data_IF_637282217825
#
_entry.id   IF_637282217825
#
_cell.length_a   1.000
_cell.length_b   1.000
_cell.length_c   1.000
_cell.angle_alpha   90.00
_cell.angle_beta   90.00
_cell.angle_gamma   90.00
#
_symmetry.space_group_name_H-M   'P 1'
#
loop_
_entity.id
_entity.type
_entity.pdbx_description
1 polymer ?
#
# COMPACT_ATOMS: atom_id res chain seq x y z
N UNK A 1 -1.82 -23.15 -49.70
CA UNK A 1 -2.17 -24.15 -48.53
C UNK A 1 -1.55 -23.12 -47.18
N UNK A 2 -2.97 -21.92 -46.70
CA UNK A 2 -2.47 -20.94 -45.78
C UNK A 2 -2.66 -21.78 -43.86
N UNK A 3 -1.42 -21.69 -43.75
CA UNK A 3 -0.89 -22.47 -41.87
C UNK A 3 -1.72 -21.10 -41.40
N UNK A 4 -2.91 -21.04 -40.73
CA UNK A 4 -3.12 -20.75 -39.53
C UNK A 4 -2.91 -21.19 -38.50
N UNK A 5 -1.87 -20.80 -37.93
CA UNK A 5 -0.82 -20.69 -36.56
C UNK A 5 -1.74 -19.66 -35.71
N UNK A 6 -3.00 -20.45 -35.20
CA UNK A 6 -3.29 -20.45 -33.83
C UNK A 6 -2.50 -19.98 -32.61
N UNK A 7 -2.35 -18.57 -32.33
CA UNK A 7 -1.45 -18.30 -31.25
C UNK A 7 -2.33 -18.60 -29.77
N UNK A 8 -2.77 -19.68 -29.22
CA UNK A 8 -3.35 -19.45 -28.14
C UNK A 8 -2.32 -18.54 -27.28
N UNK A 9 -3.04 -17.62 -26.69
CA UNK A 9 -2.11 -17.01 -25.55
C UNK A 9 -2.22 -17.98 -24.61
N UNK A 10 -0.70 -17.64 -23.64
CA UNK A 10 -0.67 -18.70 -22.62
C UNK A 10 -1.43 -18.21 -21.08
N UNK A 11 -2.29 -18.34 -21.34
CA UNK A 11 -3.15 -17.79 -19.65
C UNK A 11 -1.96 -18.45 -18.55
N UNK A 12 -1.26 -17.87 -18.18
CA UNK A 12 -1.01 -17.41 -17.07
C UNK A 12 -1.58 -17.30 -15.95
N UNK A 13 -1.87 -18.65 -15.72
CA UNK A 13 -2.80 -18.76 -14.13
C UNK A 13 -1.78 -18.08 -12.63
N UNK A 14 -2.04 -16.84 -12.52
CA UNK A 14 -2.35 -16.03 -11.52
C UNK A 14 -2.65 -16.99 -10.53
N UNK A 15 -1.80 -17.44 -9.63
CA UNK A 15 -1.68 -17.97 -8.25
C UNK A 15 -2.33 -17.00 -6.98
N UNK A 16 -3.78 -17.13 -6.59
CA UNK A 16 -4.01 -15.98 -5.93
C UNK A 16 -3.80 -16.65 -4.27
N UNK A 17 -3.58 -16.32 -3.33
CA UNK A 17 -3.61 -16.90 -1.84
C UNK A 17 -4.73 -16.25 -1.57
N UNK A 18 -5.34 -16.97 -0.60
CA UNK A 18 -6.92 -16.94 0.15
C UNK A 18 -6.76 -16.25 0.95
N UNK A 19 -6.75 -15.52 1.77
CA UNK A 19 -7.61 -14.77 3.02
C UNK A 19 -8.65 -15.95 4.03
N UNK A 20 -7.96 -17.03 4.64
CA UNK A 20 -8.18 -18.20 5.02
C UNK A 20 -8.25 -17.91 6.75
N UNK A 21 -7.76 -16.76 7.54
CA UNK A 21 -7.79 -16.71 9.03
C UNK A 21 -8.00 -14.99 8.89
N UNK A 22 -8.76 -14.25 10.06
CA UNK A 22 -9.07 -12.91 10.03
C UNK A 22 -7.82 -12.20 10.30
N UNK A 23 -6.78 -12.49 11.21
CA UNK A 23 -5.60 -12.06 11.05
C UNK A 23 -4.39 -12.82 10.40
N UNK A 24 -3.63 -12.29 9.30
CA UNK A 24 -2.63 -13.35 8.65
C UNK A 24 -0.87 -12.40 8.65
N UNK A 25 -0.32 -13.21 8.53
CA UNK A 25 1.19 -12.50 7.80
C UNK A 25 1.58 -13.24 6.88
N UNK A 26 2.05 -12.71 5.53
CA UNK A 26 2.99 -13.01 4.81
C UNK A 26 4.06 -12.55 4.68
N UNK A 27 5.12 -13.05 4.39
CA UNK A 27 6.76 -12.95 4.12
C UNK A 27 7.08 -13.03 3.24
N UNK A 28 7.62 -12.76 2.13
CA UNK A 28 8.33 -12.51 0.99
C UNK A 28 9.75 -11.62 0.79
N UNK A 29 10.72 -12.76 1.27
CA UNK A 29 12.38 -12.39 0.87
C UNK A 29 12.57 -12.26 0.01
N UNK A 30 13.32 -11.00 -0.25
CA UNK A 30 13.61 -9.95 -1.29
C UNK A 30 12.43 -9.37 -2.25
N UNK A 31 11.70 -9.17 -1.26
CA UNK A 31 10.22 -7.86 -1.89
C UNK A 31 9.59 -9.04 -3.08
N UNK A 32 9.82 -10.57 -2.88
CA UNK A 32 9.44 -11.16 -3.94
C UNK A 32 10.17 -11.22 -5.51
N UNK A 33 11.43 -10.96 -4.97
CA UNK A 33 12.44 -10.32 -6.61
C UNK A 33 11.73 -9.48 -7.73
N UNK A 34 11.07 -9.02 -7.22
CA UNK A 34 9.87 -8.24 -8.07
C UNK A 34 8.50 -8.86 -9.05
N UNK A 35 8.70 -10.40 -8.42
CA UNK A 35 7.14 -10.75 -8.95
C UNK A 35 5.96 -10.33 -8.26
N UNK A 36 4.92 -10.63 -8.97
CA UNK A 36 3.63 -10.42 -8.74
C UNK A 36 2.67 -10.77 -7.60
N UNK A 37 2.94 -10.50 -6.46
CA UNK A 37 2.08 -11.18 -5.52
C UNK A 37 0.42 -11.01 -5.55
N UNK A 38 -0.68 -12.04 -5.87
CA UNK A 38 -1.78 -11.79 -5.73
C UNK A 38 -2.61 -12.53 -4.06
N UNK A 39 -3.79 -12.08 -4.14
CA UNK A 39 -4.02 -11.94 -2.41
C UNK A 39 -5.62 -12.16 -2.71
N UNK A 40 -6.62 -13.20 -2.58
CA UNK A 40 -8.03 -13.05 -3.01
C UNK A 40 -8.55 -12.37 -1.01
N UNK A 41 -8.99 -11.22 -1.20
CA UNK A 41 -9.73 -10.73 -0.04
C UNK A 41 -10.85 -11.10 0.16
N UNK A 42 -10.83 -12.13 1.19
CA UNK A 42 -12.70 -13.28 1.12
C UNK A 42 -13.76 -12.32 1.91
N UNK A 43 -12.72 -11.27 3.45
CA UNK A 43 -13.36 -10.91 3.92
C UNK A 43 -14.00 -9.77 4.44
N UNK A 44 -15.25 -8.71 4.12
CA UNK A 44 -15.42 -7.83 4.63
C UNK A 44 -14.56 -6.83 5.73
N UNK A 45 -14.33 -5.78 5.14
CA UNK A 45 -13.61 -4.87 6.50
C UNK A 45 -11.93 -5.14 6.88
N UNK A 46 -11.67 -5.99 5.87
CA UNK A 46 -10.36 -6.17 6.11
C UNK A 46 -9.36 -5.35 5.26
N UNK A 47 -8.12 -5.06 6.28
CA UNK A 47 -7.35 -4.16 5.90
C UNK A 47 -5.96 -4.91 5.45
N UNK A 48 -4.90 -3.93 5.30
CA UNK A 48 -3.37 -4.56 5.08
C UNK A 48 -2.22 -3.45 5.52
N UNK A 49 -1.56 -4.26 6.31
CA UNK A 49 0.02 -3.40 6.27
C UNK A 49 0.76 -4.02 5.67
N UNK A 50 1.47 -2.76 4.79
CA UNK A 50 3.06 -3.28 4.46
C UNK A 50 4.11 -2.89 4.76
N UNK A 51 5.13 -3.58 4.56
CA UNK A 51 6.19 -3.26 5.57
C UNK A 51 7.63 -3.99 4.89
N UNK A 52 8.36 -3.25 4.66
CA UNK A 52 9.89 -3.12 3.70
C UNK A 52 10.40 -3.02 2.85
N UNK A 53 9.10 -2.64 1.71
CA UNK A 53 9.32 -2.44 0.22
C UNK A 53 9.08 -1.20 -0.35
N UNK A 54 9.80 -0.51 -0.98
CA UNK A 54 9.23 0.85 -1.30
C UNK A 54 8.73 0.73 -2.90
N UNK A 55 8.22 1.32 -3.40
CA UNK A 55 7.70 1.03 -4.65
C UNK A 55 6.84 0.55 -5.07
N UNK A 56 5.72 0.49 -4.13
CA UNK A 56 4.98 -0.78 -4.91
C UNK A 56 3.48 -0.43 -5.70
N UNK A 57 3.36 -1.00 -6.54
CA UNK A 57 1.77 -0.48 -7.40
C UNK A 57 0.91 -1.67 -6.87
N UNK A 58 -0.16 -1.23 -6.21
CA UNK A 58 -1.36 -1.77 -5.63
C UNK A 58 -2.34 -1.55 -6.78
N UNK A 59 -2.95 -3.03 -7.16
CA UNK A 59 -3.99 -3.25 -8.44
C UNK A 59 -5.32 -4.10 -7.32
N UNK A 60 -6.13 -3.22 -7.06
CA UNK A 60 -7.80 -3.84 -6.37
C UNK A 60 -8.66 -3.43 -7.28
N UNK A 61 -9.30 -4.42 -8.35
CA UNK A 61 -10.07 -4.39 -8.76
C UNK A 61 -9.80 -3.07 -10.06
N UNK A 62 -10.68 -2.42 -10.15
CA UNK A 62 -10.35 -1.20 -11.26
C UNK A 62 -9.34 -0.27 -10.61
N UNK A 63 -8.98 -0.23 -9.84
CA UNK A 63 -8.13 0.77 -8.90
C UNK A 63 -6.89 0.36 -9.24
N UNK A 64 -5.75 1.34 -9.41
CA UNK A 64 -4.63 1.27 -8.83
C UNK A 64 -3.93 2.42 -8.10
N UNK A 65 -2.88 2.29 -7.18
CA UNK A 65 -2.33 3.11 -5.99
C UNK A 65 -0.96 2.95 -6.42
N UNK A 66 -0.21 3.58 -6.22
CA UNK A 66 1.25 3.56 -6.09
C UNK A 66 1.86 4.29 -4.86
N UNK A 67 2.69 3.28 -3.68
CA UNK A 67 3.37 3.81 -3.09
C UNK A 67 4.62 3.90 -2.69
N UNK A 68 5.19 5.27 -2.78
CA UNK A 68 6.85 4.94 -2.40
C UNK A 68 7.46 4.75 -1.31
N UNK A 69 6.20 4.91 0.15
CA UNK A 69 6.58 4.44 1.11
C UNK A 69 7.08 3.09 1.40
N UNK A 70 8.00 2.71 2.12
CA UNK A 70 8.09 1.06 2.67
C UNK A 70 7.54 0.62 3.48
N UNK A 71 6.33 1.27 4.27
CA UNK A 71 5.87 1.44 4.95
C UNK A 71 4.01 2.37 4.81
N UNK A 72 3.35 1.19 4.85
CA UNK A 72 1.90 1.96 4.71
C UNK A 72 0.54 1.09 4.94
N UNK A 73 -0.43 1.60 5.78
CA UNK A 73 -1.83 0.70 5.32
C UNK A 73 -2.77 1.09 4.35
N UNK A 74 -3.58 -0.15 4.01
CA UNK A 74 -4.74 0.45 3.09
C UNK A 74 -6.06 -0.64 4.09
N UNK A 75 -7.17 0.14 3.61
CA UNK A 75 -8.76 -0.04 4.45
C UNK A 75 -9.25 -0.78 2.98
N UNK A 76 -10.10 -1.79 2.78
CA UNK A 76 -10.43 -2.27 1.77
C UNK A 76 -12.33 -2.04 2.11
N UNK A 77 -12.47 -1.88 3.62
CA UNK A 77 -13.97 -1.33 3.85
C UNK A 77 -14.90 -2.44 3.70
N UNK A 78 -16.11 -2.30 3.21
CA UNK A 78 -17.34 -3.63 2.80
C UNK A 78 -16.65 -4.08 1.68
N UNK A 79 -15.30 -4.15 0.89
CA UNK A 79 -15.28 -4.62 -0.05
C UNK A 79 -14.19 -5.76 -0.31
N UNK A 80 -14.68 -6.81 -1.14
CA UNK A 80 -13.91 -8.06 -1.00
C UNK A 80 -13.33 -8.16 -2.70
N UNK A 81 -12.35 -8.98 -2.59
CA UNK A 81 -12.04 -9.39 -4.08
C UNK A 81 -10.44 -9.27 -4.36
N UNK A 82 -10.02 -9.67 -5.28
CA UNK A 82 -8.21 -9.76 -5.83
C UNK A 82 -7.58 -8.74 -5.19
N UNK A 83 -6.01 -8.88 -4.80
CA UNK A 83 -5.63 -7.46 -4.37
C UNK A 83 -4.05 -8.11 -5.30
N UNK A 84 -3.60 -7.45 -6.12
CA UNK A 84 -2.49 -7.86 -6.72
C UNK A 84 -1.25 -6.58 -6.38
N UNK A 85 -0.13 -6.96 -5.87
CA UNK A 85 0.70 -6.41 -5.46
C UNK A 85 1.71 -6.36 -6.26
N UNK A 86 2.36 -5.60 -6.79
CA UNK A 86 3.70 -5.49 -7.65
C UNK A 86 4.32 -4.74 -6.98
N UNK A 87 5.14 -5.79 -6.23
CA UNK A 87 6.41 -4.79 -5.68
C UNK A 87 8.01 -4.66 -6.84
N UNK A 88 8.37 -2.93 -6.91
CA UNK A 88 9.96 -3.42 -7.07
C UNK A 88 10.72 -4.64 -6.75
N UNK A 89 11.56 -4.80 -7.41
CA UNK A 89 12.81 -5.64 -6.95
C UNK A 89 13.86 -5.11 -5.87
N UNK A 90 13.80 -5.43 -4.19
CA UNK A 90 14.35 -4.79 -3.66
C UNK A 90 14.90 -6.13 -2.89
N UNK A 91 16.35 -5.92 -2.14
CA UNK A 91 16.95 -6.56 -1.12
C UNK A 91 15.77 -6.84 0.27
N UNK A 92 15.04 -6.37 0.77
CA UNK A 92 14.24 -6.19 2.21
C UNK A 92 13.56 -7.31 1.79
N UNK A 93 13.09 -8.07 2.67
CA UNK A 93 11.66 -8.37 3.17
C UNK A 93 11.07 -7.56 2.81
N UNK A 94 9.50 -7.43 2.41
CA UNK A 94 7.76 -7.56 2.05
C UNK A 94 7.41 -7.95 3.56
N UNK A 95 6.70 -7.46 3.94
CA UNK A 95 6.01 -8.36 5.07
C UNK A 95 4.32 -7.47 4.67
N UNK A 96 3.42 -8.47 4.73
CA UNK A 96 2.27 -7.88 4.49
C UNK A 96 1.60 -8.64 5.81
N UNK A 97 0.71 -7.86 7.01
CA UNK A 97 0.03 -7.82 7.68
C UNK A 97 -1.57 -7.45 7.20
N UNK A 98 -2.58 -8.73 7.38
CA UNK A 98 -3.79 -8.31 7.05
C UNK A 98 -4.35 -8.92 8.10
N UNK A 99 -5.81 -8.09 8.92
CA UNK A 99 -6.85 -8.20 10.01
C UNK A 99 -8.08 -7.74 9.00
N UNK A 100 -8.99 -9.10 9.71
CA UNK A 100 -10.55 -8.16 9.18
C UNK A 100 -11.19 -7.99 10.65
N UNK A 101 -11.72 -6.37 10.37
CA UNK A 101 -12.71 -5.93 11.50
C UNK A 101 -13.90 -6.50 11.65
N UNK A 102 -14.20 -6.81 13.09
CA UNK A 102 -15.69 -7.70 13.46
C UNK A 102 -16.52 -6.12 12.99
N UNK A 103 -17.97 -6.91 12.28
CA UNK A 103 -18.92 -6.00 11.24
C UNK A 103 -19.12 -4.87 12.42
N UNK A 104 -19.48 -5.11 14.23
CA UNK A 104 -19.51 -4.21 14.78
C UNK A 104 -18.61 -3.43 15.48
N UNK A 105 -17.55 -3.13 14.91
CA UNK A 105 -16.29 -2.08 15.30
C UNK A 105 -16.95 -0.35 14.51
N UNK A 106 -17.42 0.11 15.68
CA UNK A 106 -18.17 1.76 15.42
C UNK A 106 -16.78 2.25 14.76
N UNK A 107 -15.63 2.51 15.41
CA UNK A 107 -14.35 3.13 15.09
C UNK A 107 -13.56 1.94 14.63
N UNK A 108 -12.72 2.33 13.51
CA UNK A 108 -11.67 1.27 13.38
C UNK A 108 -10.45 2.01 13.01
N UNK A 109 -9.48 1.52 13.42
CA UNK A 109 -8.62 2.08 13.85
C UNK A 109 -7.29 1.60 13.24
N UNK A 110 -6.02 1.86 12.49
CA UNK A 110 -4.63 0.54 11.84
C UNK A 110 -3.89 1.81 11.68
N UNK A 111 -2.85 1.33 12.95
CA UNK A 111 -1.36 1.80 12.67
C UNK A 111 -0.31 0.46 12.58
N UNK A 112 0.35 1.29 12.19
CA UNK A 112 2.06 1.30 12.00
C UNK A 112 3.13 1.69 12.81
N UNK A 113 2.49 2.83 13.57
CA UNK A 113 3.42 3.64 13.95
C UNK A 113 3.82 3.24 15.12
N UNK A 114 5.31 2.93 15.07
CA UNK A 114 6.01 2.51 16.47
C UNK A 114 5.70 3.51 17.23
N UNK A 115 5.05 4.96 17.11
CA UNK A 115 4.78 6.01 18.28
C UNK A 115 3.20 5.97 18.84
N UNK A 116 2.33 5.04 18.24
CA UNK A 116 0.97 4.98 18.36
C UNK A 116 1.05 5.14 19.96
N UNK A 117 0.06 6.39 20.23
CA UNK A 117 -0.40 6.77 21.12
C UNK A 117 -1.74 7.14 21.31
N UNK A 118 -2.51 6.62 21.31
CA UNK A 118 -3.95 6.23 21.51
C UNK A 118 -4.83 5.80 22.51
N UNK A 119 -5.87 6.60 23.29
CA UNK A 119 -6.77 7.13 24.58
C UNK A 119 -7.92 6.69 23.29
N UNK A 120 -8.79 5.88 23.29
CA UNK A 120 -10.44 5.40 22.92
C UNK A 120 -11.45 5.78 23.47
N UNK A 121 -12.38 6.17 22.59
CA UNK A 121 -13.61 6.59 23.84
C UNK A 121 -14.47 5.52 24.39
N UNK A 122 -14.77 5.91 25.21
CA UNK A 122 -16.16 5.18 26.21
C UNK A 122 -17.49 5.36 24.88
N UNK A 123 -18.16 4.10 25.26
CA UNK A 123 -19.65 3.77 24.38
C UNK A 123 -19.48 3.94 23.11
N UNK A 124 -18.38 3.34 22.55
CA UNK A 124 -18.46 3.41 20.93
C UNK A 124 -17.60 1.86 20.69
N UNK A 125 -17.73 0.88 20.49
CA UNK A 125 -16.70 -0.53 20.03
C UNK A 125 -15.72 -0.10 18.89
N UNK A 126 -14.58 0.10 19.66
CA UNK A 126 -13.65 0.52 18.80
C UNK A 126 -12.79 -0.19 18.57
N UNK A 127 -12.27 -1.17 17.65
CA UNK A 127 -11.50 -1.77 16.91
C UNK A 127 -9.74 -1.17 16.69
N UNK A 128 -8.73 -1.19 16.77
CA UNK A 128 -7.15 -1.00 16.68
C UNK A 128 -6.93 -2.15 16.04
N UNK A 129 -6.39 -2.46 14.71
CA UNK A 129 -5.69 -2.91 14.30
C UNK A 129 -3.75 -2.25 14.12
N UNK A 130 -2.92 -3.08 15.17
CA UNK A 130 -1.56 -2.61 14.87
C UNK A 130 -0.74 -3.49 14.76
N UNK A 131 0.45 -3.51 13.73
CA UNK A 131 1.29 -4.08 12.83
C UNK A 131 2.86 -3.77 12.75
N UNK A 132 3.81 -3.69 13.27
CA UNK A 132 4.82 -3.47 13.36
C UNK A 132 5.68 -4.55 13.08
N UNK A 133 7.10 -4.78 12.56
CA UNK A 133 7.96 -6.20 12.19
C UNK A 133 9.23 -5.92 13.07
N UNK A 134 9.45 -4.16 13.52
CA UNK A 134 10.47 -4.16 14.04
C UNK A 134 10.81 -4.16 15.86
N UNK A 135 10.13 -5.12 16.53
CA UNK A 135 9.96 -5.21 18.07
C UNK A 135 9.06 -4.04 18.35
N UNK A 136 7.30 -4.23 17.86
CA UNK A 136 6.56 -3.04 18.59
C UNK A 136 5.77 -3.96 19.05
N UNK A 137 6.57 -4.23 20.61
CA UNK A 137 5.48 -4.25 21.80
C UNK A 137 3.98 -3.14 21.98
N UNK A 138 2.68 -3.18 22.29
CA UNK A 138 2.31 -2.28 22.64
C UNK A 138 1.91 -2.38 24.11
N UNK A 139 2.11 -1.89 24.85
CA UNK A 139 1.54 -1.04 25.82
C UNK A 139 -0.28 -1.07 26.48
N UNK A 140 -1.06 -1.99 26.82
CA UNK A 140 -2.26 -1.76 26.85
C UNK A 140 -3.02 -1.85 28.07
N UNK A 141 -3.16 -0.37 28.47
CA UNK A 141 -4.27 -0.25 29.42
C UNK A 141 -5.53 0.23 29.36
N UNK A 142 -6.05 -0.53 30.17
CA UNK A 142 -7.06 -0.97 30.37
C UNK A 142 -8.77 -1.07 31.48
N UNK A 143 -9.84 -0.47 31.46
CA UNK A 143 -10.67 -0.90 32.98
C UNK A 143 -12.03 -1.81 32.80
N UNK A 144 -11.95 -1.70 31.82
CA UNK A 144 -12.82 -3.41 31.20
C UNK A 144 -11.89 -4.30 30.34
N UNK A 145 -12.45 -5.93 30.41
CA UNK A 145 -12.11 -6.61 30.12
C UNK A 145 -11.76 -6.59 28.38
N UNK A 146 -10.76 -6.94 28.31
CA UNK A 146 -10.29 -6.59 26.54
C UNK A 146 -10.53 -7.78 25.74
N UNK A 147 -10.86 -7.89 24.27
CA UNK A 147 -10.41 -8.82 23.65
C UNK A 147 -9.33 -8.44 22.91
N UNK A 148 -8.56 -9.43 22.56
CA UNK A 148 -6.82 -9.11 22.02
C UNK A 148 -6.25 -10.50 20.93
N UNK A 149 -6.65 -10.10 19.37
CA UNK A 149 -6.34 -11.66 18.94
C UNK A 149 -4.95 -11.21 18.40
N UNK A 150 -3.77 -11.77 18.12
CA UNK A 150 -2.39 -12.04 18.16
C UNK A 150 -2.41 -12.75 16.68
N UNK A 151 -1.18 -13.40 16.19
CA UNK A 151 -1.05 -14.56 15.02
C UNK A 151 -1.08 -15.87 15.95
N UNK A 152 -0.68 -16.07 17.59
CA UNK A 152 -0.72 -16.85 18.11
C UNK A 152 -2.05 -17.92 18.92
N UNK A 153 -3.15 -16.94 18.54
CA UNK A 153 -4.26 -16.75 19.09
C UNK A 153 -5.58 -15.64 19.77
N UNK A 154 -6.54 -15.86 20.28
CA UNK A 154 -7.22 -14.71 21.08
C UNK A 154 -7.19 -15.23 22.63
N UNK A 155 -6.69 -14.17 23.15
CA UNK A 155 -6.84 -13.84 24.27
C UNK A 155 -8.19 -12.66 25.04
N UNK A 156 -8.43 -12.79 26.61
CA UNK A 156 -9.10 -11.97 27.02
C UNK A 156 -8.39 -11.37 28.15
N UNK A 157 -7.99 -9.82 28.13
CA UNK A 157 -7.04 -9.50 29.35
C UNK A 157 -7.90 -8.68 29.94
N UNK A 158 -7.29 -9.31 31.47
CA UNK A 158 -8.69 -8.30 32.51
C UNK A 158 -8.04 -7.19 32.62
N UNK A 159 -8.84 -6.57 33.12
CA UNK A 159 -8.54 -4.60 33.58
C UNK A 159 -7.11 -4.85 33.68
N UNK A 160 -6.28 -3.75 34.10
CA UNK A 160 -5.20 -3.38 34.31
C UNK A 160 -5.14 -2.94 35.69
N UNK A 161 -4.45 -3.28 36.61
CA UNK A 161 -4.18 -3.38 38.07
C UNK A 161 -2.82 -2.76 38.18
N UNK A 162 -3.07 -1.38 39.41
CA UNK A 162 -1.50 -0.83 39.46
C UNK A 162 -1.30 -0.14 38.49
N UNK A 163 -1.82 0.43 37.07
CA UNK A 163 -1.26 0.59 36.65
C UNK A 163 0.09 0.31 35.67
N UNK A 164 0.11 -1.11 35.96
CA UNK A 164 1.04 -2.26 35.09
C UNK A 164 0.21 -2.18 33.64
N UNK A 165 0.44 -1.91 32.46
CA UNK A 165 0.29 -2.23 31.06
C UNK A 165 0.33 -3.82 30.97
N UNK A 166 -0.64 -4.13 30.09
CA UNK A 166 -0.56 -5.40 29.28
C UNK A 166 0.57 -5.08 28.15
N UNK A 167 1.94 -6.09 28.34
CA UNK A 167 2.28 -6.02 26.86
C UNK A 167 1.93 -7.16 25.80
N UNK A 168 1.77 -7.13 24.69
CA UNK A 168 1.04 -7.33 23.77
C UNK A 168 2.31 -7.21 22.42
N UNK A 169 2.43 -8.62 21.94
CA UNK A 169 3.44 -8.66 20.66
C UNK A 169 2.59 -7.83 19.45
N UNK A 170 2.90 -7.39 18.21
CA UNK A 170 2.59 -6.73 17.19
C UNK A 170 2.91 -8.20 16.22
N UNK A 171 1.89 -8.39 15.72
CA UNK A 171 0.83 -7.98 15.57
C UNK A 171 -0.62 -8.27 16.21
N UNK A 172 -1.40 -6.73 16.35
CA UNK A 172 -2.33 -7.33 17.09
C UNK A 172 -3.60 -6.56 16.71
N UNK A 173 -4.34 -7.13 16.64
CA UNK A 173 -5.90 -6.77 16.97
C UNK A 173 -6.68 -6.85 17.84
N UNK A 174 -6.77 -5.38 18.49
CA UNK A 174 -7.46 -5.12 19.63
C UNK A 174 -9.23 -4.57 19.57
N UNK A 175 -10.14 -5.50 20.55
CA UNK A 175 -11.21 -4.98 20.36
C UNK A 175 -11.90 -4.67 22.27
N UNK A 176 -12.28 -3.24 21.71
CA UNK A 176 -12.98 -2.60 23.48
C UNK A 176 -13.97 -1.93 23.03
N UNK A 177 -15.41 -1.89 23.95
CA UNK A 177 -16.85 -1.25 23.68
C UNK A 177 -16.06 0.04 24.78
N UNK A 178 -15.61 -0.18 25.29
CA UNK A 178 -15.07 0.98 26.72
C UNK A 178 -13.90 1.56 26.14
N UNK A 179 -13.08 2.62 27.42
CA UNK A 179 -11.80 3.33 27.05
C UNK A 179 -10.79 2.12 27.42
N UNK A 180 -9.96 2.35 26.46
CA UNK A 180 -8.73 1.64 26.19
C UNK A 180 -7.24 2.85 25.54
N UNK A 181 -6.07 2.76 26.79
CA UNK A 181 -5.04 3.37 26.04
C UNK A 181 -3.91 2.31 25.53
N UNK A 182 -3.54 2.88 24.50
CA UNK A 182 -2.57 1.86 23.80
C UNK A 182 -1.70 2.91 23.18
N UNK A 183 -0.40 2.03 23.61
CA UNK A 183 1.23 2.87 23.38
C UNK A 183 2.28 1.95 22.89
N UNK A 184 2.66 2.35 22.18
CA UNK A 184 4.09 1.86 21.59
C UNK A 184 5.62 2.21 21.67
N UNK A 185 6.66 1.40 21.43
CA UNK A 185 7.90 1.90 21.81
C UNK A 185 8.44 3.61 20.98
N UNK A 186 9.29 4.45 21.37
CA UNK A 186 8.78 5.74 20.85
C UNK A 186 10.39 5.78 20.66
N UNK A 187 10.48 5.60 19.06
CA UNK A 187 11.01 6.33 17.98
C UNK A 187 10.59 6.36 16.57
N UNK A 188 10.96 7.56 15.77
CA UNK A 188 10.29 8.12 14.25
C UNK A 188 9.33 7.92 13.68
N UNK A 189 8.29 7.80 13.73
CA UNK A 189 7.34 8.14 11.97
C UNK A 189 6.60 7.41 11.56
N UNK A 190 5.76 7.94 10.74
CA UNK A 190 4.72 7.81 9.46
C UNK A 190 3.30 7.74 9.48
N UNK A 191 2.41 7.66 7.92
CA UNK A 191 1.45 8.43 7.63
C UNK A 191 0.73 7.49 7.16
N UNK A 192 -1.06 7.31 7.33
CA UNK A 192 -2.37 6.77 6.99
C UNK A 192 -2.69 6.92 5.48
N UNK A 193 -2.95 6.63 4.47
CA UNK A 193 -3.99 6.41 3.81
C UNK A 193 -5.71 5.99 3.36
N UNK A 194 -6.50 5.95 3.15
CA UNK A 194 -8.34 5.64 3.02
C UNK A 194 -8.41 5.25 1.53
N UNK A 195 -8.78 4.18 1.12
CA UNK A 195 -9.46 3.84 -0.55
C UNK A 195 -11.04 4.44 -0.73
N UNK A 196 -11.82 4.57 -0.15
CA UNK A 196 -13.20 5.24 -0.08
C UNK A 196 -13.67 5.24 1.27
N UNK A 197 -13.84 6.43 1.94
CA UNK A 197 -14.80 6.51 2.84
C UNK A 197 -15.13 8.10 2.79
N UNK A 198 -16.57 8.50 3.13
CA UNK A 198 -16.80 9.89 3.02
C UNK A 198 -16.66 10.30 4.66
N UNK A 199 -15.50 11.28 4.99
CA UNK A 199 -15.57 11.57 6.22
C UNK A 199 -16.76 12.17 6.83
N UNK A 200 -16.66 11.41 7.98
CA UNK A 200 -17.75 12.01 8.95
C UNK A 200 -17.08 12.76 9.87
N UNK A 201 -17.55 13.48 10.85
CA UNK A 201 -16.43 13.74 12.01
C UNK A 201 -16.81 13.46 13.35
N UNK A 202 -17.39 12.08 13.07
CA UNK A 202 -16.50 10.79 13.99
C UNK A 202 -14.92 10.10 13.69
N UNK A 203 -14.65 10.29 12.62
CA UNK A 203 -13.34 9.37 12.49
C UNK A 203 -11.81 10.77 12.89
N UNK A 204 -12.18 11.28 13.84
CA UNK A 204 -11.32 12.35 14.73
C UNK A 204 -10.62 11.64 15.58
N UNK A 205 -9.52 11.24 15.14
CA UNK A 205 -8.21 11.11 15.62
C UNK A 205 -6.87 10.82 14.95
N UNK A 206 -7.11 11.68 13.68
CA UNK A 206 -5.53 11.59 13.18
C UNK A 206 -5.04 13.01 13.82
N UNK A 207 -4.51 13.19 14.60
CA UNK A 207 -4.18 14.59 15.36
C UNK A 207 -2.78 14.37 14.44
N UNK A 208 -2.40 15.08 13.05
CA UNK A 208 -1.60 15.93 12.21
C UNK A 208 -0.92 16.67 13.60
N UNK A 209 0.36 16.30 14.08
CA UNK A 209 1.57 16.98 14.76
C UNK A 209 2.01 17.65 13.56
N UNK A 210 1.59 19.52 13.18
CA UNK A 210 2.40 19.96 12.61
C UNK A 210 3.99 19.82 12.69
N UNK A 211 4.78 19.61 11.63
CA UNK A 211 6.10 19.68 11.42
C UNK A 211 5.49 20.91 10.94
N UNK A 212 6.23 22.04 11.53
CA UNK A 212 6.55 23.40 11.23
C UNK A 212 7.34 23.22 10.73
N UNK A 213 7.86 23.22 9.49
CA UNK A 213 8.61 24.31 8.34
C UNK A 213 7.93 24.55 7.11
N UNK A 214 7.97 26.13 6.50
CA UNK A 214 7.70 26.34 5.43
C UNK A 214 8.02 25.40 4.56
N UNK A 215 7.32 24.85 3.02
CA UNK A 215 7.45 24.48 2.08
C UNK A 215 7.16 23.10 1.66
N UNK A 216 7.18 23.15 0.63
CA UNK A 216 5.69 23.19 -0.07
C UNK A 216 5.17 21.70 0.02
N UNK A 217 3.79 22.28 -1.67
CA UNK A 217 3.13 20.96 -2.15
C UNK A 217 3.84 20.32 -2.88
N UNK A 218 5.00 20.29 -3.19
CA UNK A 218 6.20 20.50 -4.46
C UNK A 218 6.33 18.90 -5.38
N UNK A 219 5.95 17.97 -4.65
CA UNK A 219 6.35 16.47 -5.01
C UNK A 219 5.05 16.20 -6.24
N UNK A 220 3.93 16.65 -6.03
CA UNK A 220 3.47 16.55 -7.00
C UNK A 220 3.22 17.11 -8.28
N UNK A 221 3.41 18.60 -8.29
CA UNK A 221 3.81 19.27 -9.14
C UNK A 221 5.26 19.13 -10.27
N UNK A 222 6.28 18.25 -9.33
CA UNK A 222 7.59 18.04 -9.63
C UNK A 222 7.15 16.76 -11.21
N UNK A 223 6.36 15.87 -10.55
CA UNK A 223 5.94 14.09 -11.30
C UNK A 223 5.24 15.05 -12.46
N UNK A 224 4.22 16.20 -12.34
CA UNK A 224 3.67 16.66 -13.88
C UNK A 224 4.54 17.70 -14.59
N UNK A 225 5.13 18.11 -13.91
CA UNK A 225 5.98 19.15 -14.34
C UNK A 225 7.01 18.13 -15.19
N UNK A 226 7.63 17.49 -15.25
CA UNK A 226 8.48 16.01 -15.54
C UNK A 226 8.02 15.44 -16.88
N UNK A 227 6.62 14.97 -16.64
CA UNK A 227 6.07 14.89 -17.50
C UNK A 227 5.37 15.30 -18.79
N UNK A 228 5.02 16.98 -18.38
CA UNK A 228 5.24 17.97 -19.68
C UNK A 228 6.10 18.29 -20.66
N UNK A 229 7.07 18.34 -19.64
CA UNK A 229 8.31 18.64 -20.21
C UNK A 229 9.00 17.51 -21.36
N UNK A 230 8.83 16.26 -20.76
CA UNK A 230 8.88 15.13 -21.50
C UNK A 230 7.80 14.77 -23.00
N UNK A 231 6.77 15.81 -22.22
CA UNK A 231 6.25 15.31 -23.89
C UNK A 231 6.43 16.92 -24.67
N UNK A 232 7.20 17.60 -24.32
CA UNK A 232 7.08 18.15 -25.14
C UNK A 232 8.77 18.25 -25.73
N UNK A 233 9.28 17.79 -24.83
CA UNK A 233 10.50 17.28 -25.94
C UNK A 233 10.20 16.58 -27.21
N UNK A 234 9.67 15.50 -26.72
CA UNK A 234 9.04 14.11 -27.97
C UNK A 234 8.57 15.59 -29.16
N UNK A 235 7.88 16.14 -29.32
CA UNK A 235 7.11 17.07 -30.15
C UNK A 235 8.07 17.95 -30.41
N UNK A 236 9.23 18.60 -29.96
CA UNK A 236 10.20 19.05 -30.02
C UNK A 236 10.87 18.63 -31.37
N UNK A 237 11.66 16.94 -30.92
CA UNK A 237 12.19 16.26 -31.79
C UNK A 237 11.75 15.72 -33.10
N UNK A 238 10.28 15.42 -32.82
CA UNK A 238 9.39 15.00 -33.97
C UNK A 238 9.46 16.39 -34.62
N UNK A 239 8.96 17.16 -34.60
CA UNK A 239 8.74 18.99 -35.63
C UNK A 239 10.36 19.02 -36.18
N UNK A 240 11.18 18.70 -35.41
CA UNK A 240 12.82 18.91 -36.26
C UNK A 240 13.03 17.90 -37.20
N UNK A 241 12.48 16.36 -36.83
CA UNK A 241 12.56 15.38 -37.49
C UNK A 241 12.23 15.79 -39.10
N UNK A 242 10.66 15.86 -38.82
CA UNK A 242 9.83 16.49 -39.95
C UNK A 242 10.39 17.67 -40.49
N UNK A 243 10.85 18.57 -40.16
CA UNK A 243 11.20 19.70 -40.92
C UNK A 243 12.56 19.53 -42.02
N UNK A 244 13.89 18.41 -41.22
CA UNK A 244 15.04 17.95 -41.95
C UNK A 244 14.28 16.99 -42.88
N UNK A 245 12.79 16.30 -43.01
CA UNK A 245 12.41 15.79 -44.30
C UNK A 245 11.97 15.98 -45.63
N UNK A 246 11.57 17.84 -44.56
CA UNK A 246 10.68 18.66 -45.70
C UNK A 246 11.90 19.40 -46.31
N UNK A 247 13.28 19.91 -45.76
CA UNK A 247 14.35 20.28 -46.24
C UNK A 247 15.30 19.50 -46.86
N UNK A 248 15.30 18.25 -46.83
CA UNK A 248 15.57 17.37 -47.81
C UNK A 248 14.47 17.48 -49.10
N UNK A 249 14.92 18.45 -49.92
CA UNK A 249 14.62 19.15 -51.15
C UNK A 249 15.24 17.45 -51.86
N UNK A 250 14.89 16.48 -52.93
CA UNK A 250 15.12 15.66 -53.26
C UNK A 250 16.43 15.93 -54.23
N UNK A 251 17.65 16.03 -54.04
CA UNK A 251 18.54 16.18 -55.00
C UNK A 251 18.50 15.12 -56.14
N UNK A 252 18.41 15.18 -57.15
CA UNK A 252 18.10 14.75 -58.21
C UNK A 252 19.03 13.46 -58.45
N UNK A 253 18.60 12.59 -57.89
CA UNK A 253 19.63 10.93 -58.36
C UNK A 253 19.90 11.26 -60.20
N UNK A 254 21.29 12.53 -59.93
CA UNK A 254 22.15 12.17 -61.66
C UNK A 254 22.58 10.88 -61.63
N UNK A 255 21.98 9.86 -62.18
CA UNK A 255 21.94 8.14 -62.97
C UNK A 255 22.77 9.18 -63.95
N UNK A 256 24.08 9.31 -63.49
CA UNK A 256 25.39 9.61 -64.63
C UNK A 256 25.63 7.94 -65.16
N UNK A 257 24.68 7.60 -65.83
CA UNK A 257 25.01 6.28 -66.73
C UNK A 257 26.42 6.84 -67.75
N UNK A 258 27.60 6.16 -67.02
CA UNK A 258 28.38 6.07 -68.74
C UNK A 258 29.50 4.51 -68.09
N UNK A 259 28.59 3.54 -68.48
CA UNK A 259 29.54 2.56 -69.22
C UNK A 259 30.08 2.70 -70.25
N UNK A 260 31.62 2.71 -70.16
CA UNK A 260 32.32 2.73 -71.33
C UNK A 260 32.72 1.41 -71.35
N UNK A 261 32.30 0.33 -72.19
CA UNK A 261 32.77 -1.33 -72.41
C UNK A 261 33.28 -0.98 -74.18
N UNK A 262 34.44 -1.21 -73.93
CA UNK A 262 35.57 -1.62 -75.35
C UNK A 262 36.35 -0.59 -76.02
#
# INVERSE_FOLDING_TARGET
MILVLFFIPPTFSLYCINQSKSLMKLEYPNGNNGESICINITKKYTSTVFEGSRQIELQFKTKKRFSAFPNFAMDFGTETGVLVIKPKKSENTLVIYMNTFEDLCDTRLISNDPFLNVTTDSKKMTCLFYANSNHGQINLSNNVPIKVSTLNGVQYLAPTINDVPHSITSPAYIRSSDVFNVSAEKENASMMFTVNGKRDHSDISAKILSIGTNEPDDLFTMVKIEQKLFKLAIIAVFLTLLRIFMTASPKELKTEDSFSLI
#
